data_IF_171086838982
#
_entry.id   IF_171086838982
#
_cell.length_a   1.000
_cell.length_b   1.000
_cell.length_c   1.000
_cell.angle_alpha   90.00
_cell.angle_beta   90.00
_cell.angle_gamma   90.00
#
_symmetry.space_group_name_H-M   'P 1'
#
loop_
_entity.id
_entity.type
_entity.pdbx_description
1 polymer ?
#
# COMPACT_ATOMS: atom_id res chain seq x y z
N UNK A 1 -36.05 -20.61 -29.94
CA UNK A 1 -35.62 -19.96 -28.26
C UNK A 1 -34.65 -20.56 -27.63
N UNK A 2 -33.89 -20.17 -27.35
CA UNK A 2 -32.39 -20.34 -27.29
C UNK A 2 -32.95 -21.11 -25.66
N UNK A 3 -32.53 -22.25 -25.24
CA UNK A 3 -33.07 -22.55 -23.97
C UNK A 3 -32.00 -22.35 -22.88
N UNK A 4 -32.37 -22.46 -21.34
CA UNK A 4 -32.06 -22.26 -20.44
C UNK A 4 -30.29 -22.99 -20.18
N UNK A 5 -30.63 -23.68 -20.77
CA UNK A 5 -28.96 -24.77 -20.67
C UNK A 5 -28.42 -23.81 -21.70
N UNK A 6 -28.71 -23.41 -22.98
CA UNK A 6 -27.93 -22.90 -24.03
C UNK A 6 -27.32 -21.73 -23.62
N UNK A 7 -27.93 -20.44 -22.52
CA UNK A 7 -27.76 -19.98 -21.84
C UNK A 7 -26.13 -19.39 -20.81
N UNK A 8 -27.11 -20.82 -19.93
CA UNK A 8 -25.65 -21.01 -19.27
C UNK A 8 -24.18 -21.65 -19.64
N UNK A 9 -24.52 -22.24 -20.73
CA UNK A 9 -23.03 -22.99 -21.70
C UNK A 9 -22.96 -21.55 -22.12
N UNK A 10 -23.18 -20.90 -22.40
CA UNK A 10 -22.58 -19.54 -23.26
C UNK A 10 -21.87 -18.92 -22.07
N UNK A 11 -22.45 -18.36 -20.76
CA UNK A 11 -22.09 -17.61 -19.78
C UNK A 11 -20.74 -18.68 -19.42
N UNK A 12 -20.42 -20.03 -19.30
CA UNK A 12 -19.67 -20.49 -18.83
C UNK A 12 -18.56 -20.95 -19.84
N UNK A 13 -18.67 -20.54 -20.75
CA UNK A 13 -17.58 -20.59 -22.07
C UNK A 13 -17.18 -18.86 -22.13
N UNK A 14 -17.62 -18.14 -22.36
CA UNK A 14 -17.67 -16.81 -22.28
C UNK A 14 -16.58 -16.50 -20.44
N UNK A 15 -16.83 -17.13 -19.47
CA UNK A 15 -15.84 -16.77 -18.32
C UNK A 15 -14.75 -17.42 -18.45
N UNK A 16 -14.34 -18.39 -18.63
CA UNK A 16 -13.20 -19.01 -19.32
C UNK A 16 -12.46 -18.37 -20.33
N UNK A 17 -12.48 -17.21 -21.13
CA UNK A 17 -12.11 -16.39 -21.76
C UNK A 17 -11.84 -15.23 -21.35
N UNK A 18 -12.20 -14.88 -20.22
CA UNK A 18 -11.89 -13.19 -19.53
C UNK A 18 -10.64 -13.16 -19.69
N UNK A 19 -10.14 -12.43 -20.13
CA UNK A 19 -8.52 -11.28 -20.11
C UNK A 19 -9.38 -9.61 -19.89
N UNK A 20 -8.05 -8.72 -19.10
CA UNK A 20 -8.43 -7.82 -18.20
C UNK A 20 -8.79 -6.85 -19.55
N UNK A 21 -8.53 -7.39 -20.63
CA UNK A 21 -8.66 -6.44 -22.16
C UNK A 21 -9.97 -6.32 -22.83
N UNK A 22 -11.00 -6.92 -21.88
CA UNK A 22 -12.05 -7.19 -22.55
C UNK A 22 -13.16 -7.35 -21.48
N UNK A 23 -13.24 -6.91 -20.96
CA UNK A 23 -13.87 -6.85 -19.27
C UNK A 23 -15.17 -6.18 -19.76
N UNK A 24 -15.24 -4.70 -20.18
CA UNK A 24 -16.56 -4.14 -20.72
C UNK A 24 -17.54 -5.02 -21.86
N UNK A 25 -16.95 -5.73 -22.54
CA UNK A 25 -17.44 -6.24 -23.83
C UNK A 25 -18.71 -7.42 -22.77
N UNK A 26 -17.53 -7.86 -22.14
CA UNK A 26 -18.46 -9.13 -21.23
C UNK A 26 -19.16 -8.73 -20.38
N UNK A 27 -19.21 -7.47 -19.55
CA UNK A 27 -20.33 -6.75 -18.88
C UNK A 27 -21.61 -6.35 -19.50
N UNK A 28 -21.04 -6.40 -20.73
CA UNK A 28 -22.59 -5.77 -21.44
C UNK A 28 -23.41 -6.86 -21.87
N UNK A 29 -22.66 -8.12 -22.67
CA UNK A 29 -23.59 -9.03 -23.20
C UNK A 29 -23.75 -10.03 -21.42
N UNK A 30 -23.24 -10.11 -20.32
CA UNK A 30 -23.94 -10.35 -19.30
C UNK A 30 -25.35 -9.70 -18.63
N UNK A 31 -25.48 -7.94 -18.76
CA UNK A 31 -26.49 -7.06 -18.84
C UNK A 31 -27.67 -7.35 -19.84
N UNK A 32 -27.34 -7.74 -20.98
CA UNK A 32 -27.99 -7.91 -22.20
C UNK A 32 -28.85 -9.43 -21.92
N UNK A 33 -28.09 -10.05 -21.21
CA UNK A 33 -28.86 -11.95 -20.95
C UNK A 33 -29.78 -11.35 -19.72
N UNK A 34 -29.35 -10.25 -18.72
CA UNK A 34 -30.08 -10.42 -17.29
C UNK A 34 -31.30 -9.62 -17.59
N UNK A 35 -30.70 -8.72 -18.45
CA UNK A 35 -31.99 -8.25 -19.24
C UNK A 35 -33.60 -8.71 -19.72
N UNK A 36 -33.20 -9.37 -20.43
CA UNK A 36 -33.53 -10.03 -21.21
C UNK A 36 -34.48 -11.33 -20.28
N UNK A 37 -33.97 -11.88 -19.15
CA UNK A 37 -34.49 -13.38 -18.73
C UNK A 37 -35.62 -12.13 -17.61
N UNK A 38 -35.26 -10.95 -17.30
CA UNK A 38 -35.77 -10.33 -16.43
C UNK A 38 -37.16 -9.64 -16.87
N UNK A 39 -36.76 -9.65 -18.51
CA UNK A 39 -38.32 -8.96 -19.27
C UNK A 39 -39.26 -10.21 -19.38
N UNK A 40 -38.62 -11.57 -19.53
CA UNK A 40 -39.45 -12.91 -19.19
C UNK A 40 -39.83 -13.23 -18.25
N UNK A 41 -39.02 -13.18 -17.11
CA UNK A 41 -39.69 -13.17 -15.68
C UNK A 41 -40.75 -12.32 -15.78
N UNK A 42 -40.83 -11.05 -15.44
CA UNK A 42 -42.04 -9.83 -15.65
C UNK A 42 -42.98 -10.21 -16.76
N UNK A 43 -42.75 -10.55 -17.95
CA UNK A 43 -44.27 -11.45 -19.03
C UNK A 43 -44.75 -12.75 -18.18
N UNK A 44 -44.05 -13.34 -17.59
CA UNK A 44 -44.45 -14.14 -17.09
C UNK A 44 -45.18 -14.32 -15.35
N UNK A 45 -44.81 -13.37 -14.82
CA UNK A 45 -45.72 -12.84 -13.60
C UNK A 45 -46.75 -12.00 -13.56
N UNK A 46 -48.01 -13.05 -14.32
CA UNK A 46 -49.07 -12.18 -14.91
C UNK A 46 -50.54 -12.62 -14.09
N UNK A 47 -50.28 -13.72 -13.07
CA UNK A 47 -51.20 -13.85 -11.81
C UNK A 47 -50.65 -13.88 -10.93
N UNK A 48 -52.26 -13.84 -9.46
CA UNK A 48 -51.29 -13.86 -7.80
C UNK A 48 -50.50 -15.01 -7.49
N UNK A 49 -50.63 -16.15 -8.41
CA UNK A 49 -49.73 -17.08 -7.68
C UNK A 49 -48.19 -16.73 -7.99
N UNK A 50 -48.21 -16.22 -9.10
CA UNK A 50 -46.44 -16.11 -9.80
C UNK A 50 -45.85 -14.84 -9.60
N UNK A 51 -46.92 -13.88 -8.96
CA UNK A 51 -46.65 -12.70 -7.76
C UNK A 51 -46.27 -13.42 -6.46
N UNK A 52 -47.13 -14.15 -5.96
CA UNK A 52 -46.88 -14.56 -4.50
C UNK A 52 -45.23 -15.28 -4.42
N UNK A 53 -44.70 -15.94 -5.80
CA UNK A 53 -43.43 -16.86 -6.00
C UNK A 53 -42.59 -15.94 -5.86
N UNK A 54 -42.87 -14.62 -6.44
CA UNK A 54 -41.48 -13.67 -6.98
C UNK A 54 -41.36 -12.83 -5.22
N UNK A 55 -42.52 -12.58 -4.68
CA UNK A 55 -42.77 -12.38 -2.90
C UNK A 55 -41.80 -12.97 -2.47
N UNK A 56 -42.27 -14.22 -2.01
CA UNK A 56 -41.43 -15.52 -1.20
C UNK A 56 -39.45 -15.01 -2.02
N UNK A 57 -39.96 -15.37 -3.04
CA UNK A 57 -38.08 -14.79 -3.81
C UNK A 57 -37.35 -13.89 -3.10
N UNK A 58 -38.02 -12.78 -2.91
CA UNK A 58 -38.02 -11.84 -2.39
C UNK A 58 -37.53 -11.16 -1.08
N UNK A 59 -38.11 -12.00 0.00
CA UNK A 59 -37.89 -12.32 1.08
C UNK A 59 -36.87 -13.65 1.29
N UNK A 60 -36.28 -14.72 0.62
CA UNK A 60 -35.07 -15.42 0.74
C UNK A 60 -34.26 -14.82 0.33
N UNK A 61 -34.09 -13.95 -0.76
CA UNK A 61 -32.62 -13.14 -0.56
C UNK A 61 -32.36 -11.91 -0.03
N UNK A 62 -33.63 -11.56 0.49
CA UNK A 62 -33.62 -10.23 2.40
C UNK A 62 -32.95 -11.54 3.64
N UNK A 63 -33.55 -12.42 3.85
CA UNK A 63 -32.98 -13.59 4.72
C UNK A 63 -31.28 -13.70 4.27
N UNK A 64 -30.86 -14.26 3.43
CA UNK A 64 -29.44 -14.25 2.99
C UNK A 64 -28.67 -13.29 2.82
N UNK A 65 -29.14 -12.13 2.96
CA UNK A 65 -28.40 -10.67 2.74
C UNK A 65 -27.90 -10.64 4.80
N UNK A 66 -29.11 -10.61 5.28
CA UNK A 66 -29.26 -10.75 6.84
C UNK A 66 -28.28 -11.41 7.46
N UNK A 67 -28.96 -13.00 7.18
CA UNK A 67 -27.80 -14.11 7.51
C UNK A 67 -26.43 -13.10 7.78
N UNK A 68 -25.96 -13.21 6.19
CA UNK A 68 -24.65 -12.98 5.60
C UNK A 68 -24.27 -11.82 6.31
N UNK A 69 -24.67 -10.71 6.98
CA UNK A 69 -24.64 -9.87 7.44
C UNK A 69 -24.34 -9.78 8.74
N UNK A 70 -25.26 -10.82 9.81
CA UNK A 70 -25.29 -11.27 10.78
C UNK A 70 -23.72 -11.84 11.13
N UNK A 71 -23.15 -12.51 10.02
CA UNK A 71 -21.88 -13.31 10.16
C UNK A 71 -20.99 -12.25 10.09
N UNK A 72 -20.96 -11.26 9.71
CA UNK A 72 -20.11 -10.65 9.41
C UNK A 72 -19.68 -9.62 10.49
N UNK A 73 -20.89 -9.12 11.30
CA UNK A 73 -21.18 -8.47 12.73
C UNK A 73 -20.33 -9.80 13.31
N UNK A 74 -20.66 -10.78 13.93
CA UNK A 74 -19.84 -12.14 14.43
C UNK A 74 -18.28 -11.82 14.10
N UNK A 75 -18.04 -12.36 12.70
CA UNK A 75 -16.65 -11.80 12.74
C UNK A 75 -15.64 -10.74 12.79
N UNK A 76 -16.16 -9.30 12.97
CA UNK A 76 -15.88 -7.94 13.39
C UNK A 76 -16.15 -8.10 15.64
N UNK A 77 -16.54 -8.66 16.06
CA UNK A 77 -16.50 -9.10 17.08
C UNK A 77 -15.55 -10.09 17.42
N UNK A 78 -14.76 -11.03 16.37
CA UNK A 78 -13.95 -11.70 17.21
C UNK A 78 -12.39 -11.30 16.21
N UNK A 79 -12.71 -10.02 16.17
CA UNK A 79 -11.64 -9.23 15.25
C UNK A 79 -10.33 -9.75 14.14
N UNK A 80 -11.80 -10.71 13.54
CA UNK A 80 -11.39 -11.32 12.26
C UNK A 80 -12.09 -10.39 11.21
N UNK A 81 -11.18 -9.64 10.69
CA UNK A 81 -11.52 -8.40 9.88
C UNK A 81 -11.55 -8.98 8.14
N UNK A 82 -10.52 -10.18 8.36
CA UNK A 82 -10.75 -10.81 6.47
C UNK A 82 -12.24 -11.19 6.40
N UNK A 83 -12.21 -11.92 7.33
CA UNK A 83 -13.86 -13.58 7.71
C UNK A 83 -14.84 -11.90 7.27
N UNK A 84 -14.86 -10.50 8.31
CA UNK A 84 -15.59 -9.89 8.35
C UNK A 84 -15.67 -9.64 7.27
N UNK A 85 -15.00 -8.73 6.06
CA UNK A 85 -14.92 -8.40 4.98
C UNK A 85 -16.09 -9.70 4.44
N UNK A 86 -15.27 -10.37 3.89
CA UNK A 86 -15.88 -11.52 3.03
C UNK A 86 -17.01 -11.63 3.09
N UNK A 87 -17.92 -12.27 4.14
CA UNK A 87 -19.10 -11.98 4.71
C UNK A 87 -20.13 -10.68 4.37
N UNK A 88 -19.14 -9.36 4.54
CA UNK A 88 -20.09 -8.49 3.88
C UNK A 88 -20.03 -7.97 2.75
N UNK A 89 -18.94 -8.50 2.20
CA UNK A 89 -19.06 -8.63 0.31
C UNK A 89 -19.84 -9.88 0.25
N UNK A 90 -20.12 -10.68 0.99
CA UNK A 90 -21.45 -11.77 0.42
C UNK A 90 -22.73 -11.22 0.35
N UNK A 91 -22.76 -10.33 1.33
CA UNK A 91 -24.26 -9.34 1.75
C UNK A 91 -24.47 -8.73 0.73
N UNK A 92 -23.56 -7.83 0.84
CA UNK A 92 -23.35 -6.63 -0.39
C UNK A 92 -23.67 -7.22 -1.81
N UNK A 93 -23.02 -8.56 -2.24
CA UNK A 93 -23.10 -8.85 -3.97
C UNK A 93 -25.07 -9.81 -4.19
N UNK A 94 -25.51 -9.95 -2.66
CA UNK A 94 -26.50 -10.59 -2.51
C UNK A 94 -27.65 -9.12 -2.87
N UNK A 95 -27.28 -7.93 -1.75
CA UNK A 95 -28.14 -7.02 -2.09
C UNK A 95 -28.29 -6.56 -3.49
N UNK A 96 -27.40 -6.42 -3.83
CA UNK A 96 -27.25 -6.07 -5.49
C UNK A 96 -27.86 -6.59 -6.36
N UNK A 97 -28.14 -7.41 -6.64
CA UNK A 97 -29.08 -8.59 -7.53
C UNK A 97 -30.63 -8.09 -7.02
N UNK A 98 -30.68 -7.74 -5.76
CA UNK A 98 -32.16 -7.89 -4.98
C UNK A 98 -32.68 -6.45 -5.97
N UNK A 99 -31.84 -5.48 -5.12
CA UNK A 99 -32.07 -4.13 -5.80
C UNK A 99 -32.18 -3.65 -7.31
N UNK A 100 -30.98 -4.44 -7.88
CA UNK A 100 -31.35 -4.06 -9.46
C UNK A 100 -32.13 -5.06 -10.53
N UNK A 101 -32.27 -6.52 -9.92
CA UNK A 101 -33.47 -7.36 -10.59
C UNK A 101 -34.50 -7.38 -10.42
N UNK A 102 -34.69 -7.45 -8.86
CA UNK A 102 -35.75 -8.24 -7.95
C UNK A 102 -37.05 -6.83 -7.78
N UNK A 103 -36.50 -6.44 -6.70
CA UNK A 103 -37.17 -5.31 -6.38
C UNK A 103 -37.66 -4.05 -7.71
N UNK A 104 -37.10 -4.17 -9.07
CA UNK A 104 -37.98 -3.58 -10.52
C UNK A 104 -38.96 -3.93 -10.51
N UNK A 105 -38.48 -6.07 -11.13
CA UNK A 105 -40.12 -6.25 -11.42
C UNK A 105 -41.51 -6.12 -10.50
N UNK A 106 -40.89 -6.35 -8.76
CA UNK A 106 -41.87 -6.74 -7.74
C UNK A 106 -42.86 -4.80 -7.97
N UNK A 107 -42.14 -3.88 -8.31
CA UNK A 107 -42.42 -2.49 -8.01
C UNK A 107 -43.60 -2.29 -9.40
N UNK A 108 -43.26 -3.00 -10.24
CA UNK A 108 -44.76 -2.83 -11.48
C UNK A 108 -45.82 -3.75 -11.17
N UNK A 109 -45.44 -5.17 -10.34
CA UNK A 109 -46.58 -5.63 -10.22
C UNK A 109 -47.77 -5.21 -9.21
N UNK A 110 -47.16 -4.20 -8.01
CA UNK A 110 -48.11 -3.46 -7.24
C UNK A 110 -48.83 -2.62 -7.07
N UNK A 111 -48.53 -2.04 -8.73
CA UNK A 111 -49.81 -0.92 -9.56
C UNK A 111 -50.81 -1.38 -9.86
N UNK A 112 -50.49 -2.92 -9.98
CA UNK A 112 -52.03 -3.61 -10.02
C UNK A 112 -52.82 -4.26 -8.95
N UNK A 113 -51.82 -4.65 -7.57
CA UNK A 113 -53.05 -5.48 -6.31
C UNK A 113 -52.80 -4.52 -5.32
N UNK A 114 -52.41 -3.02 -5.27
CA UNK A 114 -52.68 -1.95 -3.67
C UNK A 114 -51.50 -2.89 -3.09
N UNK A 115 -50.66 -3.29 -3.11
CA UNK A 115 -49.48 -3.81 -2.12
C UNK A 115 -48.65 -2.86 -1.73
N UNK A 116 -48.84 -1.09 -1.96
CA UNK A 116 -48.17 -0.19 -1.62
C UNK A 116 -47.21 -0.19 -0.65
N UNK A 117 -47.88 -0.34 0.63
CA UNK A 117 -47.04 -0.26 2.13
C UNK A 117 -46.08 -1.56 2.06
N UNK A 118 -46.02 -2.60 1.69
CA UNK A 118 -45.31 -3.57 1.96
C UNK A 118 -43.53 -3.78 1.09
N UNK A 119 -44.39 -2.72 -0.05
CA UNK A 119 -43.21 -2.06 -0.72
C UNK A 119 -41.95 -1.63 0.14
N UNK A 120 -42.56 -0.61 0.47
CA UNK A 120 -42.21 1.13 1.33
C UNK A 120 -41.11 -0.09 2.10
N UNK A 121 -41.93 -0.79 3.22
CA UNK A 121 -41.09 -1.88 3.98
C UNK A 121 -40.10 -2.38 3.46
N UNK A 122 -39.91 -2.75 2.37
CA UNK A 122 -39.12 -4.01 2.07
C UNK A 122 -37.99 -3.04 1.11
N UNK A 123 -38.32 -1.72 0.56
CA UNK A 123 -37.22 -1.20 0.15
C UNK A 123 -36.75 0.06 1.61
N UNK A 124 -37.49 0.28 2.65
CA UNK A 124 -36.72 0.53 4.17
C UNK A 124 -35.82 -0.26 4.59
N UNK A 125 -36.32 -1.32 4.64
CA UNK A 125 -35.13 -2.60 5.30
C UNK A 125 -33.54 -3.00 4.34
N UNK A 126 -34.02 -2.46 2.65
CA UNK A 126 -33.22 -3.25 2.06
C UNK A 126 -31.92 -1.59 2.08
N UNK A 127 -32.37 -0.47 2.02
CA UNK A 127 -32.05 0.86 2.14
C UNK A 127 -30.56 0.88 3.38
N UNK A 128 -31.37 0.53 5.25
CA UNK A 128 -30.47 0.11 5.77
C UNK A 128 -29.62 -0.75 5.99
N UNK A 129 -29.58 -2.16 5.80
CA UNK A 129 -29.10 -2.86 5.35
C UNK A 129 -27.93 -2.70 4.36
N UNK A 130 -28.13 -2.54 3.30
CA UNK A 130 -27.15 -1.60 2.36
C UNK A 130 -25.88 -0.35 3.17
N UNK A 131 -26.48 0.49 3.78
CA UNK A 131 -25.98 1.61 4.74
C UNK A 131 -24.98 0.78 5.81
N UNK A 132 -25.13 -0.05 6.47
CA UNK A 132 -24.71 -0.93 7.78
C UNK A 132 -23.79 -2.06 6.92
N UNK A 133 -23.66 -2.48 5.92
CA UNK A 133 -22.88 -3.49 5.20
C UNK A 133 -21.85 -2.42 4.62
N UNK A 134 -22.03 -1.33 3.97
CA UNK A 134 -21.12 -0.40 3.66
C UNK A 134 -20.29 -0.18 4.50
N UNK A 135 -20.71 0.45 5.68
CA UNK A 135 -20.31 0.57 7.01
C UNK A 135 -19.41 -0.41 7.24
N UNK A 136 -19.83 -1.75 7.28
CA UNK A 136 -18.43 -2.69 7.98
C UNK A 136 -18.16 -2.84 7.13
N UNK A 137 -18.06 -2.87 6.12
CA UNK A 137 -16.47 -3.13 4.79
C UNK A 137 -15.87 -2.04 5.12
N UNK A 138 -16.37 -0.95 4.81
CA UNK A 138 -15.33 0.17 5.04
C UNK A 138 -14.30 -0.07 6.90
N UNK A 139 -15.14 -0.04 7.65
CA UNK A 139 -14.59 -0.74 8.86
C UNK A 139 -13.35 -1.78 8.88
N UNK A 140 -13.90 -2.97 8.24
CA UNK A 140 -12.98 -3.88 8.09
C UNK A 140 -11.91 -3.71 7.27
N UNK A 141 -11.86 -3.24 6.42
CA UNK A 141 -10.75 -2.43 5.05
C UNK A 141 -9.72 -1.79 6.39
N UNK A 142 -10.23 -0.59 7.03
CA UNK A 142 -9.84 0.20 7.55
C UNK A 142 -8.53 -0.40 8.61
N UNK A 143 -9.22 -0.97 9.70
CA UNK A 143 -8.58 -2.09 10.41
C UNK A 143 -7.46 -3.02 9.56
N UNK A 144 -7.55 -3.85 9.06
CA UNK A 144 -6.45 -4.53 7.90
C UNK A 144 -5.62 -3.57 7.64
N UNK A 145 -5.69 -2.83 6.95
CA UNK A 145 -4.52 -1.71 6.43
C UNK A 145 -3.52 -1.19 7.92
N UNK A 146 -5.00 -1.05 9.11
CA UNK A 146 -4.10 -0.58 10.11
C UNK A 146 -2.88 -1.64 10.44
N UNK A 147 -3.51 -3.00 10.75
CA UNK A 147 -2.91 -4.05 10.93
C UNK A 147 -1.75 -4.16 10.13
N UNK A 148 -1.68 -4.24 8.70
CA UNK A 148 -0.72 -4.19 7.63
C UNK A 148 0.58 -3.73 8.67
N UNK A 149 0.04 -1.87 8.57
CA UNK A 149 0.79 -1.10 8.91
C UNK A 149 2.19 -0.97 10.13
N UNK A 150 1.44 -1.06 11.16
CA UNK A 150 1.77 -1.87 12.05
C UNK A 150 3.23 -2.55 11.90
N UNK A 151 2.97 -4.12 11.38
CA UNK A 151 3.37 -4.69 10.79
C UNK A 151 4.87 -4.34 10.05
N UNK A 152 4.61 -3.45 9.05
CA UNK A 152 5.54 -2.65 8.73
C UNK A 152 6.78 -1.77 9.45
N UNK A 153 5.44 -1.01 9.92
CA UNK A 153 6.53 0.08 10.95
C UNK A 153 7.63 -0.60 11.99
N UNK A 154 6.84 -2.18 12.46
CA UNK A 154 8.06 -2.97 13.01
C UNK A 154 8.88 -3.26 12.63
N UNK A 155 8.83 -3.53 11.40
CA UNK A 155 9.67 -4.46 10.08
C UNK A 155 10.88 -3.61 10.17
N UNK A 156 10.58 -1.78 9.76
CA UNK A 156 11.41 -0.73 9.27
C UNK A 156 12.07 -0.17 10.86
N UNK A 157 11.38 -0.30 11.41
CA UNK A 157 11.77 -0.22 13.06
C UNK A 157 13.11 -0.76 13.36
N UNK A 158 12.92 -2.23 13.20
CA UNK A 158 14.33 -3.53 13.62
C UNK A 158 15.38 -3.16 12.76
N UNK A 159 14.80 -2.94 11.49
CA UNK A 159 16.00 -2.51 10.25
C UNK A 159 16.69 -1.06 10.88
N UNK A 160 15.66 0.34 11.19
CA UNK A 160 17.04 0.97 11.76
C UNK A 160 17.46 1.10 12.53
N UNK A 161 16.83 0.59 13.53
CA UNK A 161 17.80 -0.16 14.49
C UNK A 161 19.27 -0.48 14.42
N UNK A 162 19.45 -1.49 13.81
CA UNK A 162 20.07 -2.59 13.39
C UNK A 162 21.31 -1.78 12.53
N UNK A 163 20.84 -0.73 11.40
CA UNK A 163 21.42 0.14 10.16
C UNK A 163 22.23 1.19 11.65
N UNK A 164 21.44 1.81 12.59
CA UNK A 164 22.19 2.32 13.70
C UNK A 164 23.45 2.06 14.37
N UNK A 165 22.85 0.71 14.44
CA UNK A 165 23.91 0.05 15.45
C UNK A 165 25.30 -0.36 14.61
N UNK A 166 24.95 -0.53 13.53
CA UNK A 166 25.99 -1.15 12.69
C UNK A 166 26.90 0.02 11.84
N UNK A 167 26.59 1.79 12.00
CA UNK A 167 27.33 2.63 11.53
C UNK A 167 27.94 3.25 12.63
N UNK A 168 26.87 2.73 13.96
CA UNK A 168 27.94 3.75 15.04
C UNK A 168 28.95 2.81 16.02
N UNK A 169 29.01 1.56 15.00
CA UNK A 169 30.23 0.25 15.64
C UNK A 169 31.14 0.30 14.91
N UNK A 170 31.23 0.90 13.49
CA UNK A 170 32.42 0.50 12.94
C UNK A 170 33.85 0.69 13.15
N UNK A 171 34.73 -0.24 12.47
CA UNK A 171 35.91 -0.91 12.87
C UNK A 171 36.91 0.02 12.53
N UNK A 172 38.08 0.16 13.33
CA UNK A 172 39.44 1.24 12.55
C UNK A 172 39.46 0.79 11.34
N UNK A 173 39.56 0.05 10.72
CA UNK A 173 39.53 -0.35 8.76
C UNK A 173 38.00 0.74 8.26
N UNK A 174 37.19 0.78 8.36
CA UNK A 174 36.62 1.76 7.96
C UNK A 174 37.02 3.51 8.05
N UNK A 175 37.09 3.93 9.69
CA UNK A 175 38.20 5.06 9.88
C UNK A 175 39.27 4.91 8.97
N UNK A 176 40.21 3.91 8.82
CA UNK A 176 41.55 4.13 8.05
C UNK A 176 40.92 4.46 6.64
N UNK A 177 40.00 4.10 6.00
CA UNK A 177 39.82 3.71 4.68
C UNK A 177 39.76 5.54 4.26
N UNK A 178 38.48 5.90 5.11
CA UNK A 178 37.83 7.27 5.37
C UNK A 178 39.05 8.12 5.09
N UNK A 179 40.25 7.97 6.40
CA UNK A 179 41.39 9.19 6.66
C UNK A 179 42.02 9.43 5.01
N UNK A 180 42.11 7.81 4.59
CA UNK A 180 43.23 7.69 3.18
C UNK A 180 42.80 8.34 2.55
N UNK A 181 41.29 8.47 2.38
CA UNK A 181 40.31 9.02 1.05
C UNK A 181 41.01 10.46 1.49
N UNK A 182 40.40 11.15 2.09
CA UNK A 182 39.79 12.37 2.96
C UNK A 182 41.04 13.46 3.22
N UNK A 183 42.35 12.43 3.86
CA UNK A 183 43.54 13.48 4.16
C UNK A 183 43.94 14.84 3.51
N UNK A 184 43.95 14.72 2.45
CA UNK A 184 44.51 16.42 1.44
C UNK A 184 43.15 17.27 1.71
N UNK A 185 42.04 17.32 2.31
CA UNK A 185 41.17 18.02 2.41
C UNK A 185 41.03 19.02 4.11
N UNK A 186 40.49 20.20 3.83
CA UNK A 186 40.20 20.23 5.34
C UNK A 186 39.24 19.51 6.43
N UNK A 187 39.70 19.42 7.44
CA UNK A 187 38.57 18.70 8.30
C UNK A 187 37.20 19.65 8.08
N UNK A 188 36.17 18.49 8.06
CA UNK A 188 34.97 19.36 8.33
C UNK A 188 34.36 19.89 6.82
N UNK A 189 35.22 19.93 5.89
CA UNK A 189 35.16 20.46 4.01
C UNK A 189 34.03 19.62 3.45
N UNK A 190 33.19 20.23 3.29
CA UNK A 190 31.88 19.35 2.31
C UNK A 190 33.01 18.24 1.10
N UNK A 191 34.45 18.55 0.75
CA UNK A 191 35.01 17.57 -0.30
C UNK A 191 35.25 16.53 0.33
N UNK A 192 35.36 16.43 1.78
CA UNK A 192 35.55 14.83 2.41
C UNK A 192 34.38 14.63 2.44
N UNK A 193 32.91 14.96 2.39
CA UNK A 193 31.95 14.05 2.90
C UNK A 193 31.52 13.89 1.00
N UNK A 194 32.09 14.83 -0.07
CA UNK A 194 31.42 14.30 -1.54
C UNK A 194 32.79 13.22 -1.78
N UNK A 195 33.89 13.06 -1.46
CA UNK A 195 34.86 11.73 -1.47
C UNK A 195 34.05 10.69 -1.17
N UNK A 196 33.84 10.57 0.03
CA UNK A 196 33.61 9.53 0.42
C UNK A 196 32.06 9.17 -0.30
N UNK A 197 31.39 9.86 -0.65
CA UNK A 197 30.19 9.73 -0.94
C UNK A 197 30.45 8.88 -2.68
N UNK A 198 31.09 9.39 -3.56
CA UNK A 198 31.67 9.07 -4.70
C UNK A 198 32.38 7.81 -4.58
N UNK A 199 33.36 7.37 -3.24
CA UNK A 199 33.62 5.65 -2.86
C UNK A 199 32.41 5.00 -3.05
N UNK A 200 31.69 5.12 -2.14
CA UNK A 200 30.54 4.14 -2.18
C UNK A 200 29.44 4.10 -3.27
N UNK A 201 29.11 5.37 -4.26
CA UNK A 201 28.65 5.52 -5.12
C UNK A 201 28.79 4.29 -6.44
N UNK A 202 30.77 4.57 -6.62
CA UNK A 202 31.50 4.14 -7.59
C UNK A 202 31.90 2.76 -7.44
N UNK A 203 32.37 2.69 -6.25
CA UNK A 203 33.50 1.30 -5.82
C UNK A 203 32.35 -0.15 -5.17
N UNK A 204 31.12 0.41 -4.84
CA UNK A 204 30.17 -0.77 -4.01
C UNK A 204 29.46 -1.00 -5.25
N UNK A 205 29.24 -2.03 -5.74
CA UNK A 205 28.05 -2.62 -6.23
C UNK A 205 26.52 -2.67 -5.73
N UNK A 206 25.92 -1.93 -6.61
CA UNK A 206 23.95 -2.27 -5.64
C UNK A 206 24.08 -3.79 -6.16
N UNK A 207 23.36 -4.48 -5.24
CA UNK A 207 22.71 -6.19 -5.45
C UNK A 207 21.75 -6.13 -4.44
N UNK A 208 21.16 -6.76 -4.62
CA UNK A 208 19.42 -6.90 -3.80
C UNK A 208 19.44 -7.73 -3.18
N UNK A 209 19.54 -7.50 -2.04
CA UNK A 209 18.76 -8.99 -0.91
C UNK A 209 18.30 -10.08 -1.28
N UNK A 210 18.32 -11.56 -0.98
CA UNK A 210 18.15 -12.30 -0.82
C UNK A 210 16.10 -12.34 -1.02
N UNK A 211 15.24 -12.49 -1.88
CA UNK A 211 14.34 -12.55 -2.21
C UNK A 211 13.36 -13.00 -1.16
N UNK A 212 12.68 -11.60 -0.48
CA UNK A 212 11.35 -11.80 0.67
C UNK A 212 12.97 -11.65 2.15
N UNK A 213 13.59 -11.80 2.12
CA UNK A 213 14.66 -11.25 3.59
C UNK A 213 15.56 -10.21 3.53
N UNK A 214 15.15 -9.54 4.35
CA UNK A 214 16.40 -8.06 4.65
C UNK A 214 17.24 -8.35 5.68
N UNK A 215 18.27 -8.11 4.85
CA UNK A 215 19.66 -8.49 5.66
C UNK A 215 20.61 -7.23 5.74
N UNK A 216 20.85 -6.36 6.70
CA UNK A 216 21.72 -5.54 6.89
C UNK A 216 22.85 -6.13 6.92
N UNK A 217 24.19 -5.88 5.94
CA UNK A 217 25.49 -6.13 6.84
C UNK A 217 26.17 -4.94 6.99
N UNK A 218 27.00 -5.01 7.73
CA UNK A 218 28.07 -4.17 8.63
C UNK A 218 28.73 -3.70 7.49
N UNK A 219 29.41 -2.24 7.77
CA UNK A 219 30.34 -1.61 6.69
C UNK A 219 31.42 -2.49 6.26
N UNK A 220 32.20 -3.18 7.43
CA UNK A 220 32.78 -4.57 7.05
C UNK A 220 32.59 -5.13 5.79
N UNK A 221 31.51 -5.83 6.56
CA UNK A 221 31.52 -6.73 4.69
C UNK A 221 31.09 -6.11 3.71
N UNK A 222 30.27 -4.81 3.38
CA UNK A 222 29.71 -4.12 2.71
C UNK A 222 31.23 -3.73 1.95
N UNK A 223 32.19 -3.63 2.87
CA UNK A 223 33.81 -3.32 1.75
C UNK A 223 34.38 -4.42 1.50
N UNK A 224 34.28 -5.95 2.06
CA UNK A 224 35.04 -6.41 1.79
C UNK A 224 34.50 -7.37 0.48
N UNK A 225 33.23 -7.32 0.17
CA UNK A 225 32.08 -8.04 -0.96
C UNK A 225 32.40 -7.19 -2.35
N UNK A 226 32.14 -5.57 -1.78
CA UNK A 226 32.10 -4.44 -2.60
C UNK A 226 30.53 -4.63 -3.53
N UNK A 227 30.09 -5.06 -2.30
CA UNK A 227 28.38 -5.10 -3.15
C UNK A 227 27.42 -4.81 -2.12
N UNK A 228 26.31 -4.45 -2.15
CA UNK A 228 25.13 -4.34 -1.05
C UNK A 228 24.38 -3.61 -2.04
N UNK A 229 22.88 -3.54 -1.17
CA UNK A 229 21.77 -2.85 -1.88
C UNK A 229 21.82 -1.64 -0.88
N UNK A 230 20.66 -0.85 -0.97
CA UNK A 230 20.11 0.73 -0.68
C UNK A 230 20.99 0.51 0.94
N UNK A 231 20.39 -0.30 1.96
CA UNK A 231 20.60 0.24 3.08
C UNK A 231 21.77 -0.45 3.70
N UNK A 232 22.81 -1.58 3.18
CA UNK A 232 24.01 -1.77 3.08
C UNK A 232 24.85 -0.19 2.65
N UNK A 233 24.69 0.11 1.60
CA UNK A 233 25.42 1.53 0.80
C UNK A 233 25.19 2.91 2.02
N UNK A 234 23.74 2.76 2.22
CA UNK A 234 23.65 3.83 3.51
C UNK A 234 24.54 3.59 4.96
N UNK A 235 24.17 2.09 4.96
CA UNK A 235 25.64 1.86 6.60
C UNK A 235 26.59 2.56 5.96
N UNK A 236 27.68 1.56 5.48
CA UNK A 236 28.84 2.16 4.56
C UNK A 236 29.00 3.76 5.06
N UNK A 237 28.28 4.41 4.21
CA UNK A 237 28.65 5.72 4.31
C UNK A 237 28.67 6.64 5.20
N UNK A 238 27.23 6.14 5.79
CA UNK A 238 27.14 6.88 6.95
C UNK A 238 28.49 6.66 8.02
N UNK A 239 29.00 5.39 8.37
CA UNK A 239 29.88 4.80 9.08
C UNK A 239 31.53 5.95 8.49
N UNK A 240 31.67 5.72 7.07
CA UNK A 240 32.83 6.50 6.89
C UNK A 240 32.81 8.00 7.22
N UNK A 241 31.29 8.75 7.28
CA UNK A 241 31.48 10.12 7.74
C UNK A 241 31.30 10.69 9.13
N UNK A 242 31.08 8.86 9.68
CA UNK A 242 31.00 9.23 11.33
C UNK A 242 32.35 9.16 11.94
N UNK A 243 32.76 7.96 10.79
CA UNK A 243 34.41 8.03 11.43
C UNK A 243 35.22 9.20 11.60
N UNK A 244 34.99 10.16 10.59
CA UNK A 244 36.23 11.34 10.26
C UNK A 244 35.10 12.43 11.18
N UNK A 245 33.73 11.99 11.64
CA UNK A 245 33.67 13.47 12.76
C UNK A 245 32.52 14.26 12.27
N UNK A 246 31.66 13.60 10.94
CA UNK A 246 30.48 14.23 10.19
C UNK A 246 29.59 13.80 10.85
N UNK A 247 28.59 14.89 11.17
CA UNK A 247 27.20 14.27 11.80
C UNK A 247 26.11 13.76 10.54
N UNK A 248 25.70 12.20 10.51
CA UNK A 248 24.62 11.97 9.86
C UNK A 248 23.81 11.52 10.02
N UNK A 249 22.49 11.20 9.07
CA UNK A 249 21.10 10.98 9.51
C UNK A 249 20.99 9.79 8.25
N UNK A 250 20.02 8.93 8.81
CA UNK A 250 18.88 8.35 7.48
C UNK A 250 17.90 8.91 7.15
N UNK A 251 17.46 9.60 6.01
CA UNK A 251 16.36 9.38 4.75
C UNK A 251 15.58 8.25 4.54
N UNK A 252 14.61 8.27 5.00
CA UNK A 252 13.73 7.18 4.92
C UNK A 252 12.55 7.46 3.64
N UNK A 253 12.48 7.18 2.48
CA UNK A 253 11.67 7.26 1.10
C UNK A 253 10.81 6.43 0.78
N UNK A 254 9.72 7.01 -0.07
CA UNK A 254 9.09 6.45 -0.59
C UNK A 254 8.97 6.58 -1.96
N UNK A 255 9.39 5.76 -2.63
CA UNK A 255 10.08 5.90 -4.46
C UNK A 255 8.78 6.02 -5.61
N UNK A 256 7.79 4.75 -4.74
CA UNK A 256 6.53 4.66 -6.00
C UNK A 256 5.19 5.59 -5.01
N UNK A 257 4.97 6.44 -3.84
CA UNK A 257 4.53 6.74 -3.87
C UNK A 257 3.25 6.42 -3.23
N UNK A 258 3.21 4.61 -3.07
CA UNK A 258 2.59 3.98 -2.52
C UNK A 258 2.02 4.13 -0.73
N UNK A 259 2.77 4.70 -0.13
CA UNK A 259 2.41 5.45 1.35
C UNK A 259 3.88 4.26 2.20
N UNK A 260 4.32 3.41 1.55
CA UNK A 260 5.25 2.41 2.13
C UNK A 260 7.08 2.68 1.65
N UNK A 261 7.62 2.80 3.18
CA UNK A 261 8.94 2.83 2.82
C UNK A 261 9.81 1.61 1.47
N UNK A 262 10.69 1.96 0.65
CA UNK A 262 11.19 1.51 -0.17
C UNK A 262 12.44 1.43 -0.44
N UNK A 263 12.92 2.92 0.23
CA UNK A 263 14.21 3.20 0.19
C UNK A 263 14.74 4.25 0.89
N UNK A 264 15.89 3.78 0.87
CA UNK A 264 17.01 4.67 2.78
C UNK A 264 18.28 5.31 1.34
N UNK A 265 18.62 6.50 2.26
CA UNK A 265 19.76 6.92 1.59
C UNK A 265 20.44 8.07 2.80
N UNK A 266 21.51 8.34 3.15
CA UNK A 266 22.31 9.14 4.28
C UNK A 266 22.20 10.93 3.53
N UNK A 267 22.24 11.35 4.79
CA UNK A 267 22.07 12.61 5.03
C UNK A 267 23.22 13.39 5.42
N UNK A 268 24.24 14.14 5.35
CA UNK A 268 25.43 15.07 6.01
C UNK A 268 24.71 16.60 6.06
N UNK A 269 25.48 16.74 7.75
CA UNK A 269 25.08 18.23 8.35
C UNK A 269 26.09 19.01 7.71
N UNK A 270 26.11 20.16 6.94
CA UNK A 270 27.23 20.86 6.31
C UNK A 270 26.49 22.30 6.31
N UNK A 271 26.29 22.90 7.12
CA UNK A 271 25.89 24.50 7.48
C UNK A 271 26.93 25.23 6.57
N UNK A 272 28.15 25.10 5.94
CA UNK A 272 29.28 25.79 5.11
C UNK A 272 29.26 25.14 3.86
N UNK A 273 28.14 24.49 3.80
CA UNK A 273 28.82 23.95 2.10
C UNK A 273 27.95 24.99 1.26
N UNK A 274 28.49 25.19 0.03
CA UNK A 274 28.10 26.21 -1.45
C UNK A 274 26.17 25.45 -1.32
N UNK A 275 25.24 26.60 -0.88
CA UNK A 275 23.93 26.59 -1.62
C UNK A 275 23.34 25.72 -2.92
N UNK A 276 24.85 25.81 -3.87
CA UNK A 276 24.15 24.56 -4.92
C UNK A 276 23.93 23.26 -4.61
N UNK A 277 24.60 22.90 -3.26
CA UNK A 277 24.67 21.21 -3.02
C UNK A 277 23.47 21.01 -2.08
N UNK A 278 22.59 21.85 -1.42
CA UNK A 278 21.57 22.28 -0.59
C UNK A 278 20.29 22.40 -1.10
N UNK A 279 20.05 21.13 -1.39
CA UNK A 279 18.52 20.65 -2.27
C UNK A 279 17.09 20.98 -1.58
N UNK A 280 17.50 20.68 -0.40
CA UNK A 280 16.25 20.44 1.09
C UNK A 280 15.90 21.82 1.08
N UNK A 281 14.35 22.78 1.56
CA UNK A 281 13.86 23.39 2.30
C UNK A 281 14.38 23.89 3.00
N UNK A 282 14.60 25.17 3.58
CA UNK A 282 14.59 26.03 5.20
C UNK A 282 13.44 25.25 5.47
N UNK A 283 13.62 24.25 6.75
CA UNK A 283 12.46 23.85 7.48
C UNK A 283 13.36 23.86 9.00
N UNK A 284 13.07 24.00 10.06
CA UNK A 284 13.53 23.90 11.48
C UNK A 284 12.78 22.23 11.88
N UNK A 285 13.62 21.27 12.35
CA UNK A 285 13.15 19.83 12.68
C UNK A 285 13.09 20.02 14.14
N UNK A 286 12.49 19.09 14.56
CA UNK A 286 12.20 18.71 16.11
C UNK A 286 13.29 18.66 17.29
N UNK A 287 14.60 18.49 16.05
CA UNK A 287 15.97 19.00 17.01
C UNK A 287 16.57 20.10 17.40
N UNK A 288 15.71 20.65 16.74
CA UNK A 288 16.02 22.33 16.31
C UNK A 288 17.10 22.82 15.22
N UNK A 289 17.52 21.68 14.33
CA UNK A 289 18.33 22.02 13.34
C UNK A 289 17.69 22.55 12.23
N UNK A 290 18.31 23.39 11.00
CA UNK A 290 17.76 23.29 9.78
C UNK A 290 17.72 22.14 8.86
N UNK A 291 16.66 21.73 8.23
CA UNK A 291 16.51 20.75 7.08
C UNK A 291 17.49 21.02 5.55
N UNK A 292 17.53 22.42 5.51
CA UNK A 292 18.61 22.90 4.91
C UNK A 292 20.14 22.64 4.87
N UNK A 293 20.47 22.59 5.92
CA UNK A 293 22.02 22.48 6.15
C UNK A 293 22.37 20.84 6.11
N UNK A 294 21.11 19.51 6.08
CA UNK A 294 20.99 18.21 4.96
C UNK A 294 21.48 18.51 3.89
N UNK A 295 22.97 17.90 3.63
CA UNK A 295 23.05 17.47 1.89
C UNK A 295 22.29 15.90 1.45
N UNK A 296 21.55 15.39 1.12
CA UNK A 296 21.44 13.89 0.85
C UNK A 296 22.40 13.50 -0.40
N UNK A 297 22.39 12.39 0.06
CA UNK A 297 23.76 11.81 -0.23
C UNK A 297 23.17 10.48 -0.72
N UNK A 298 22.66 9.65 -2.15
CA UNK A 298 22.24 8.42 -2.55
C UNK A 298 23.19 7.76 -3.01
N UNK A 299 24.00 6.85 -2.44
CA UNK A 299 24.99 6.42 -3.24
C UNK A 299 24.53 5.04 -4.37
N UNK A 300 22.75 4.97 -4.42
CA UNK A 300 22.35 3.75 -4.79
C UNK A 300 22.34 3.97 -6.55
N UNK A 301 22.05 5.60 -6.68
CA UNK A 301 21.93 5.97 -8.13
C UNK A 301 23.30 7.01 -8.49
N UNK A 302 24.26 5.38 -9.78
CA UNK A 302 25.44 5.73 -10.68
C UNK A 302 25.36 7.41 -10.76
N UNK A 303 24.38 7.45 -11.03
CA UNK A 303 24.69 8.80 -11.84
C UNK A 303 23.86 10.16 -10.96
N UNK A 304 23.98 9.88 -9.89
CA UNK A 304 23.70 11.28 -9.35
C UNK A 304 24.54 11.88 -8.95
N UNK A 305 24.65 13.32 -8.85
CA UNK A 305 25.58 14.04 -7.99
C UNK A 305 25.54 14.70 -6.94
N UNK A 306 27.03 14.99 -6.04
CA UNK A 306 26.41 15.42 -4.71
C UNK A 306 25.25 16.75 -4.31
N UNK A 307 24.67 15.95 -3.55
CA UNK A 307 23.35 17.10 -2.76
C UNK A 307 22.21 16.98 -4.28
N UNK A 308 22.28 15.81 -4.74
CA UNK A 308 21.43 15.68 -5.67
C UNK A 308 20.24 14.66 -5.28
N UNK A 309 18.80 14.71 -5.33
CA UNK A 309 18.05 13.39 -4.95
C UNK A 309 17.53 13.48 -6.61
N UNK A 310 17.51 11.57 -6.51
CA UNK A 310 17.72 11.57 -7.80
C UNK A 310 16.23 10.93 -8.47
N UNK A 311 15.08 11.20 -7.52
CA UNK A 311 13.97 11.23 -8.20
C UNK A 311 13.21 12.71 -7.72
N UNK A 312 12.47 12.72 -8.99
CA UNK A 312 11.13 13.73 -8.72
C UNK A 312 10.01 14.14 -7.73
N UNK A 313 9.97 12.52 -7.64
CA UNK A 313 8.85 12.25 -6.58
C UNK A 313 9.33 11.33 -5.39
N UNK A 314 10.57 12.36 -4.66
CA UNK A 314 10.90 11.69 -3.15
C UNK A 314 10.29 12.11 -2.48
N UNK A 315 9.09 10.97 -1.76
CA UNK A 315 8.02 11.43 -0.58
C UNK A 315 9.28 11.06 0.34
N UNK A 316 10.35 12.07 1.20
CA UNK A 316 10.72 11.81 2.70
C UNK A 316 9.82 11.53 3.56
N UNK A 317 9.35 10.26 3.84
CA UNK A 317 8.68 9.51 5.19
C UNK A 317 8.94 10.42 6.57
N UNK A 318 10.48 9.90 6.52
CA UNK A 318 11.18 9.82 7.76
C UNK A 318 12.83 10.70 7.84
N UNK A 319 13.19 11.30 8.94
CA UNK A 319 14.31 11.52 8.85
C UNK A 319 14.89 11.20 10.31
N UNK A 320 16.17 10.70 10.33
CA UNK A 320 16.85 9.53 11.36
C UNK A 320 18.04 9.77 11.84
N UNK A 321 18.48 10.93 12.52
CA UNK A 321 19.62 11.51 13.06
C UNK A 321 20.59 10.42 13.86
N UNK A 322 21.77 9.96 13.04
CA UNK A 322 22.55 8.70 13.95
C UNK A 322 23.55 9.52 14.45
N UNK A 323 22.76 9.11 16.20
CA UNK A 323 23.43 9.62 17.50
C UNK A 323 24.75 8.76 17.82
N UNK A 324 25.68 9.00 17.76
CA UNK A 324 26.88 8.62 18.72
C UNK A 324 26.37 8.00 19.74
N UNK A 325 26.62 6.84 20.18
CA UNK A 325 26.16 6.60 21.66
C UNK A 325 27.54 6.61 22.58
N UNK A 326 27.33 7.39 23.52
CA UNK A 326 28.34 8.39 24.87
C UNK A 326 28.98 7.12 24.65
N UNK A 327 30.43 7.25 24.99
CA UNK A 327 31.29 5.36 25.26
C UNK A 327 31.20 6.02 26.94
#
# INVERSE_FOLDING_TARGET
METPADAMYSILSEIKTISNDNIENYLEKLLKIGNTLARRIFGSVTCEKEYFILKETVYILQSAISYFFIKALEKQKQQDFVSCLAYASYAAGINAVLVTKFLPILQRHITFNNSKEEMEYIQRINSWLEQEINRLILKARENISKHENVKIEQRISKTIKTMISLATNATGDVRNLAVILCKKFPAGDFKQARRLYEYVRDEITYIQDPCNVEEVQSPEVTLKLRAGDCDDKAVLLAALLLSIGFETCFFIADTNNDGYPDHVYVGVHLPNAPEIYKPLPRKILDDGRDLHNWIPLDPTCEDSDFGVIPLDDVGILQYIPIVPIEK
#
